data_IF_284432692374
#
_entry.id   IF_284432692374
#
_cell.length_a   1.000
_cell.length_b   1.000
_cell.length_c   1.000
_cell.angle_alpha   90.00
_cell.angle_beta   90.00
_cell.angle_gamma   90.00
#
_symmetry.space_group_name_H-M   'P 1'
#
loop_
_entity.id
_entity.type
_entity.pdbx_description
1 polymer ?
#
# COMPACT_ATOMS: atom_id res chain seq x y z
N UNK A 1 4.40 1.18 4.58
CA UNK A 1 3.99 2.13 3.75
C UNK A 1 4.81 3.55 3.43
N UNK A 2 5.57 3.85 4.62
CA UNK A 2 6.29 4.87 3.86
C UNK A 2 7.03 4.67 2.93
N UNK A 3 7.66 3.41 2.70
CA UNK A 3 8.48 3.24 1.21
C UNK A 3 7.40 3.53 0.12
N UNK A 4 6.04 3.20 -0.20
CA UNK A 4 5.56 3.22 -0.86
C UNK A 4 4.90 5.04 -1.05
N UNK A 5 5.24 6.05 0.18
CA UNK A 5 4.41 6.93 -0.09
C UNK A 5 5.91 8.01 -0.50
N UNK A 6 7.11 7.45 -0.07
CA UNK A 6 8.62 8.07 -0.64
C UNK A 6 8.27 7.81 -2.16
N UNK A 7 7.84 6.83 -2.63
CA UNK A 7 8.03 6.26 -4.07
C UNK A 7 7.18 6.94 -5.02
N UNK A 8 6.11 7.69 -4.46
CA UNK A 8 5.01 8.39 -5.21
C UNK A 8 5.31 9.73 -4.85
N UNK A 9 6.45 10.41 -3.90
CA UNK A 9 7.08 11.63 -4.04
C UNK A 9 6.13 12.37 -2.99
N UNK A 10 5.43 11.66 -2.30
CA UNK A 10 4.54 12.00 -1.59
C UNK A 10 4.67 12.62 0.01
N UNK A 11 4.75 13.55 0.21
CA UNK A 11 4.99 13.95 2.07
C UNK A 11 3.80 13.39 2.93
N UNK A 12 4.17 13.33 4.07
CA UNK A 12 2.99 12.55 5.29
C UNK A 12 1.84 13.53 5.10
N UNK A 13 1.54 15.07 5.20
CA UNK A 13 0.71 15.72 4.92
C UNK A 13 0.26 15.01 3.40
N UNK A 14 0.72 15.33 2.79
CA UNK A 14 0.21 15.11 1.33
C UNK A 14 -1.07 13.67 1.52
N UNK A 15 0.03 12.63 1.75
CA UNK A 15 -0.97 11.21 1.36
C UNK A 15 -1.90 11.51 2.41
N UNK A 16 -1.98 12.38 3.64
CA UNK A 16 -3.18 11.86 4.38
C UNK A 16 -4.26 12.70 3.29
N UNK A 17 -4.13 13.99 3.31
CA UNK A 17 -5.20 14.75 2.63
C UNK A 17 -5.88 14.10 1.71
N UNK A 18 -4.69 13.38 0.32
CA UNK A 18 -5.33 12.24 -0.63
C UNK A 18 -6.11 11.28 -0.21
N UNK A 19 -5.83 10.79 1.53
CA UNK A 19 -6.50 9.49 1.57
C UNK A 19 -7.95 10.24 2.55
N UNK A 20 -8.09 11.73 2.48
CA UNK A 20 -9.58 12.32 3.11
C UNK A 20 -9.15 13.00 4.15
N UNK A 21 -8.19 12.87 5.49
CA UNK A 21 -7.83 13.33 6.40
C UNK A 21 -7.87 14.82 6.28
N UNK A 22 -8.54 15.31 7.39
CA UNK A 22 -8.31 16.96 7.66
C UNK A 22 -7.24 17.40 7.72
N UNK A 23 -6.45 18.22 6.92
CA UNK A 23 -4.96 18.81 6.58
C UNK A 23 -4.52 18.94 8.04
N UNK A 24 -5.08 19.33 8.82
CA UNK A 24 -4.09 20.04 10.39
C UNK A 24 -3.78 18.51 11.43
N UNK A 25 -4.30 17.42 10.73
CA UNK A 25 -4.45 16.12 11.50
C UNK A 25 -3.47 14.99 10.55
N UNK A 26 -3.35 15.52 9.22
CA UNK A 26 -2.57 14.59 7.80
C UNK A 26 -1.52 14.17 8.17
N UNK A 27 -0.83 14.80 9.18
CA UNK A 27 0.70 14.32 9.05
C UNK A 27 1.01 13.49 10.22
N UNK A 28 0.02 13.90 11.31
CA UNK A 28 0.43 12.95 12.53
C UNK A 28 -0.04 12.23 12.43
N UNK A 29 -1.19 11.40 11.79
CA UNK A 29 -1.86 10.49 11.70
C UNK A 29 -1.02 9.35 10.66
N UNK A 30 -0.30 10.23 9.86
CA UNK A 30 0.28 9.16 8.69
C UNK A 30 1.58 8.71 9.52
N UNK A 31 2.45 9.90 10.07
CA UNK A 31 3.30 9.28 11.15
C UNK A 31 3.11 8.00 12.36
N UNK A 32 1.74 8.16 12.97
CA UNK A 32 1.25 7.37 13.75
C UNK A 32 1.13 5.89 12.96
N UNK A 33 0.73 5.46 11.86
CA UNK A 33 0.69 4.42 11.19
C UNK A 33 2.26 4.03 10.71
N UNK A 34 2.56 5.32 10.14
CA UNK A 34 3.94 4.42 9.96
C UNK A 34 5.36 3.82 11.07
N UNK A 35 4.83 4.60 11.96
CA UNK A 35 5.52 4.22 13.35
C UNK A 35 5.06 3.17 13.87
N UNK A 36 3.63 2.60 13.55
CA UNK A 36 3.55 1.01 14.21
C UNK A 36 2.66 1.42 15.34
N UNK A 37 2.11 3.04 15.94
CA UNK A 37 1.42 3.52 17.25
C UNK A 37 0.44 3.25 17.09
N UNK A 38 -0.36 3.15 15.61
CA UNK A 38 -2.11 3.26 15.51
C UNK A 38 -1.53 2.21 14.09
N UNK A 39 -2.66 1.46 13.54
CA UNK A 39 -3.05 0.50 12.69
C UNK A 39 -4.57 1.16 12.23
N UNK A 40 -4.46 1.48 10.81
CA UNK A 40 -5.59 1.98 10.15
C UNK A 40 -6.79 1.15 9.70
N UNK A 41 -7.69 1.60 10.44
CA UNK A 41 -8.85 0.91 10.11
C UNK A 41 -10.05 0.41 8.90
N UNK A 42 -10.13 -0.18 8.62
CA UNK A 42 -10.81 -0.44 7.32
C UNK A 42 -10.43 0.23 6.24
N UNK A 43 -11.45 1.30 6.50
CA UNK A 43 -11.68 2.16 5.82
C UNK A 43 -10.63 3.81 5.14
N UNK A 44 -10.24 3.61 6.31
CA UNK A 44 -8.67 4.47 5.92
C UNK A 44 -7.86 3.43 5.54
N UNK A 45 -8.02 2.39 5.71
CA UNK A 45 -6.91 1.48 5.11
C UNK A 45 -6.81 1.61 3.59
N UNK A 46 -8.54 1.25 3.33
CA UNK A 46 -8.59 1.38 1.74
C UNK A 46 -8.58 2.99 0.83
N UNK A 47 -8.68 3.74 1.85
CA UNK A 47 -8.16 5.11 0.89
C UNK A 47 -7.08 5.39 1.04
N UNK A 48 -5.95 4.85 2.01
CA UNK A 48 -4.77 5.13 1.96
C UNK A 48 -4.00 4.48 0.63
N UNK A 49 -4.69 3.02 0.87
CA UNK A 49 -4.07 1.79 -0.46
C UNK A 49 -4.71 2.53 -1.60
N UNK A 50 -5.93 3.48 -2.05
CA UNK A 50 -6.19 4.01 -3.09
C UNK A 50 -5.00 5.12 -3.40
N UNK A 51 -5.14 5.57 -2.26
CA UNK A 51 -3.80 6.99 -2.49
C UNK A 51 -2.42 6.39 -2.58
N UNK A 52 -2.02 5.58 -2.33
CA UNK A 52 -0.77 5.36 -2.55
C UNK A 52 -0.46 4.03 -3.81
N UNK A 53 -1.65 3.75 -4.50
CA UNK A 53 -2.00 2.93 -5.89
C UNK A 53 -1.57 1.72 -5.25
N UNK A 54 -1.82 0.89 -4.32
CA UNK A 54 -1.52 -0.65 -3.70
C UNK A 54 -2.57 -1.36 -3.46
N UNK A 55 -2.60 -2.73 -3.29
CA UNK A 55 -3.97 -3.17 -2.71
C UNK A 55 -3.46 -2.70 -1.34
N UNK A 56 -5.14 -2.88 -0.67
CA UNK A 56 -5.23 -2.94 1.13
C UNK A 56 -4.16 -3.62 1.69
N UNK A 57 -4.19 -5.14 0.98
CA UNK A 57 -3.11 -6.13 1.64
C UNK A 57 -2.01 -5.68 2.29
N UNK A 58 -1.04 -4.61 1.20
CA UNK A 58 0.25 -4.11 1.31
C UNK A 58 0.51 -3.53 2.43
N UNK A 59 -0.57 -2.91 3.56
CA UNK A 59 -0.71 -2.05 4.38
C UNK A 59 -0.74 -3.30 6.00
N UNK A 60 -0.92 -4.61 5.59
CA UNK A 60 -1.04 -5.53 6.48
C UNK A 60 -0.14 -6.90 6.88
N UNK A 61 0.53 -6.97 5.30
CA UNK A 61 1.51 -8.14 5.34
C UNK A 61 2.37 -7.08 6.32
N UNK A 62 3.13 -8.57 7.04
CA UNK A 62 4.56 -8.41 7.65
C UNK A 62 5.68 -9.16 6.65
N UNK A 63 5.68 -9.81 5.52
CA UNK A 63 6.05 -10.27 4.38
C UNK A 63 6.58 -9.73 3.75
N UNK A 64 8.07 -9.62 3.50
CA UNK A 64 8.85 -8.30 2.72
C UNK A 64 8.62 -8.97 1.50
N UNK A 65 8.97 -10.00 0.61
CA UNK A 65 8.48 -10.20 -0.24
C UNK A 65 7.17 -10.31 -1.43
N UNK A 66 6.31 -10.50 0.12
CA UNK A 66 4.63 -9.45 -0.27
C UNK A 66 4.33 -8.46 -0.79
N UNK A 67 4.80 -7.82 0.27
CA UNK A 67 5.12 -6.72 0.22
C UNK A 67 5.69 -5.75 -1.03
N UNK A 68 7.06 -6.62 -1.45
CA UNK A 68 7.54 -6.30 -2.87
C UNK A 68 6.78 -6.60 -3.77
N UNK A 69 5.94 -7.01 -3.86
CA UNK A 69 5.03 -8.08 -5.60
C UNK A 69 3.91 -6.89 -5.28
N UNK A 70 3.48 -6.38 -3.96
CA UNK A 70 1.93 -5.81 -3.69
C UNK A 70 2.39 -4.06 -4.45
N UNK A 71 3.90 -3.67 -3.97
CA UNK A 71 4.17 -2.39 -4.21
C UNK A 71 4.05 -2.30 -6.07
N UNK A 72 4.29 -3.43 -6.46
CA UNK A 72 4.30 -3.10 -8.36
C UNK A 72 2.78 -3.55 -8.31
N UNK A 73 2.02 -3.97 -7.79
CA UNK A 73 1.22 -4.59 -8.31
C UNK A 73 -0.06 -3.85 -9.17
N UNK A 74 -0.26 -3.08 -8.47
CA UNK A 74 -0.83 -1.37 -9.02
C UNK A 74 -0.47 -1.01 -10.48
N UNK A 75 1.16 -1.12 -10.65
CA UNK A 75 1.87 -0.51 -12.27
C UNK A 75 1.30 -1.38 -13.05
N UNK A 76 0.85 -2.77 -12.77
CA UNK A 76 1.04 -3.90 -14.18
C UNK A 76 0.01 -3.79 -14.83
N UNK A 77 -0.03 -4.55 -16.11
CA UNK A 77 -1.08 -4.29 -16.79
C UNK A 77 -1.65 -5.40 -16.74
N UNK A 78 -3.27 -5.69 -16.86
CA UNK A 78 -3.74 -6.93 -16.64
C UNK A 78 -2.76 -8.16 -16.88
N UNK A 79 -2.43 -8.13 -18.51
CA UNK A 79 -2.16 -8.79 -18.94
C UNK A 79 -0.57 -9.44 -18.56
N UNK A 80 0.26 -8.54 -17.66
CA UNK A 80 1.44 -8.43 -16.60
C UNK A 80 1.15 -9.34 -15.69
N UNK A 81 -0.41 -9.30 -15.04
CA UNK A 81 -1.02 -9.86 -13.54
C UNK A 81 -1.40 -11.39 -13.77
N UNK A 82 -1.81 -11.50 -15.34
CA UNK A 82 -2.37 -13.20 -15.93
C UNK A 82 -0.93 -13.65 -15.70
N UNK A 83 -0.16 -13.04 -16.94
CA UNK A 83 1.21 -13.71 -16.75
C UNK A 83 1.69 -14.49 -15.42
N UNK A 84 1.94 -13.43 -14.25
CA UNK A 84 2.41 -13.59 -12.84
C UNK A 84 1.56 -14.51 -12.40
N UNK A 85 0.00 -14.49 -12.33
CA UNK A 85 -0.76 -15.62 -12.10
C UNK A 85 -0.84 -17.32 -12.72
N UNK A 86 -0.33 -17.03 -13.76
CA UNK A 86 0.42 -18.73 -14.85
C UNK A 86 1.28 -18.66 -14.13
N UNK A 87 2.38 -18.24 -14.01
CA UNK A 87 3.73 -18.74 -13.24
C UNK A 87 3.44 -19.21 -12.26
N UNK A 88 3.10 -18.86 -11.01
CA UNK A 88 2.72 -19.24 -9.88
C UNK A 88 1.60 -20.87 -9.63
N UNK A 89 0.75 -20.24 -10.99
CA UNK A 89 -0.02 -21.62 -10.78
C UNK A 89 0.84 -22.54 -11.42
N UNK A 90 1.99 -22.64 -12.35
CA UNK A 90 2.79 -24.13 -12.95
C UNK A 90 3.89 -24.22 -11.95
N UNK A 91 3.93 -23.00 -10.34
CA UNK A 91 5.21 -23.70 -10.03
C UNK A 91 4.78 -24.55 -9.26
N UNK A 92 5.84 -26.19 -8.85
CA UNK A 92 5.49 -26.95 -8.02
C UNK A 92 4.63 -26.81 -6.59
N UNK A 93 3.44 -27.56 -6.03
CA UNK A 93 2.96 -26.66 -4.91
C UNK A 93 3.63 -27.74 -4.38
N UNK A 94 3.14 -27.73 -2.57
CA UNK A 94 3.88 -28.67 -1.53
C UNK A 94 3.40 -30.05 -1.92
#
# INVERSE_FOLDING_TARGET
>A
MKQARLGRGLTQAQLGVLAGMEPDVASTRINQYERGVHEPRSAAAKQLAEALGVPAAFLYTDDDLLAKLLLRWGSLTKQQKRELVKLVEAAPGK
#
